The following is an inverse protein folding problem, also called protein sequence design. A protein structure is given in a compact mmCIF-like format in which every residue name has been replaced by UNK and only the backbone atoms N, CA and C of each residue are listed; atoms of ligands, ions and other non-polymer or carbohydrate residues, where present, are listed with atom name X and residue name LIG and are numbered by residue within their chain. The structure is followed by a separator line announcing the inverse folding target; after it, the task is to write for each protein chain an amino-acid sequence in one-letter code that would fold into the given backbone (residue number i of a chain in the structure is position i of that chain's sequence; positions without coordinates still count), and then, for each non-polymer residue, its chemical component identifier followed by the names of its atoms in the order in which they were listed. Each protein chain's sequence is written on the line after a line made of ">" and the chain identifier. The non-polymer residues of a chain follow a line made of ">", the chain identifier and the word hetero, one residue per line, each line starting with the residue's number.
data_IF_843338014199
#
_entry.id   IF_843338014199
#
_cell.length_a   1.000
_cell.length_b   1.000
_cell.length_c   1.000
_cell.angle_alpha   90.00
_cell.angle_beta   90.00
_cell.angle_gamma   90.00
#
_symmetry.space_group_name_H-M   'P 1'
#
loop_
_entity.id
_entity.type
_entity.pdbx_description
1 polymer ?
#
# COMPACT_ATOMS: atom_id res chain seq x y z
N UNK A 1 25.34 3.40 4.14
CA UNK A 1 25.12 4.18 4.75
C UNK A 1 24.47 3.88 6.56
N UNK A 2 24.78 4.20 7.41
CA UNK A 2 23.84 4.26 8.68
C UNK A 2 23.03 5.64 9.07
N UNK A 3 22.23 5.85 9.23
CA UNK A 3 21.37 6.84 9.39
C UNK A 3 21.37 7.55 10.68
N UNK A 4 21.81 9.20 10.22
CA UNK A 4 22.09 9.65 11.63
C UNK A 4 21.44 11.29 11.95
N UNK A 5 20.54 11.37 12.61
CA UNK A 5 19.94 12.69 12.74
C UNK A 5 20.56 13.58 12.57
N UNK A 6 19.99 14.55 12.25
CA UNK A 6 21.10 15.72 12.03
C UNK A 6 20.42 17.03 12.95
N UNK A 7 18.63 17.26 13.35
CA UNK A 7 18.13 17.94 14.05
C UNK A 7 17.71 16.69 15.09
N UNK A 8 18.54 17.65 16.80
CA UNK A 8 18.02 16.89 18.17
C UNK A 8 17.95 18.03 18.68
N UNK A 9 16.42 17.48 19.81
CA UNK A 9 16.07 18.29 20.75
C UNK A 9 16.22 17.69 21.89
N UNK A 10 16.85 17.32 22.69
CA UNK A 10 17.15 16.91 24.26
C UNK A 10 16.05 17.77 25.46
N UNK A 11 15.74 18.76 25.02
CA UNK A 11 14.84 19.96 26.05
C UNK A 11 13.82 19.24 25.93
N UNK A 12 13.36 19.35 24.64
CA UNK A 12 11.91 18.71 24.51
C UNK A 12 11.30 17.45 24.37
N UNK A 13 12.48 16.90 24.16
CA UNK A 13 12.32 15.06 24.49
C UNK A 13 13.88 14.86 24.70
N UNK A 14 13.42 14.48 25.72
CA UNK A 14 14.93 13.85 26.64
C UNK A 14 15.38 13.08 26.73
N UNK A 15 14.71 11.73 26.30
CA UNK A 15 15.30 10.23 26.16
C UNK A 15 15.74 9.95 24.31
N UNK A 16 15.31 10.93 23.68
CA UNK A 16 15.76 10.41 22.46
C UNK A 16 16.17 11.56 21.77
N UNK A 17 15.70 13.18 21.87
CA UNK A 17 15.74 13.68 21.20
C UNK A 17 15.41 14.00 19.83
N UNK A 18 14.47 12.65 19.52
CA UNK A 18 14.01 13.34 17.81
C UNK A 18 12.61 13.65 18.08
N UNK A 19 13.09 14.95 17.41
CA UNK A 19 12.06 15.82 16.87
C UNK A 19 11.21 15.40 15.95
N UNK A 20 10.00 16.05 14.99
CA UNK A 20 9.22 16.12 14.11
C UNK A 20 10.23 16.27 13.17
N UNK A 21 11.22 17.07 12.74
CA UNK A 21 13.12 16.92 11.45
C UNK A 21 13.14 15.92 11.62
N UNK A 22 13.44 15.30 12.79
CA UNK A 22 14.43 14.29 13.14
C UNK A 22 13.49 12.94 12.33
N UNK A 23 12.13 13.55 12.14
CA UNK A 23 11.34 12.52 11.31
C UNK A 23 11.32 11.97 10.13
N UNK A 24 11.22 13.78 9.77
CA UNK A 24 11.52 14.06 8.34
C UNK A 24 12.66 13.15 7.81
N UNK A 25 13.85 13.55 8.20
CA UNK A 25 15.10 13.14 7.88
C UNK A 25 15.34 11.57 7.77
N UNK A 26 14.63 10.85 8.70
CA UNK A 26 14.70 9.85 8.69
C UNK A 26 13.68 8.83 7.37
N UNK A 27 12.39 9.59 7.42
CA UNK A 27 11.53 9.44 5.87
C UNK A 27 12.79 9.59 4.87
N UNK A 28 13.43 10.42 4.86
CA UNK A 28 14.10 10.87 3.63
C UNK A 28 14.93 10.20 3.46
N UNK A 29 15.47 9.77 4.44
CA UNK A 29 16.85 8.41 4.49
C UNK A 29 16.06 7.32 3.78
N UNK A 30 15.10 6.74 4.83
CA UNK A 30 14.69 5.68 3.77
C UNK A 30 14.55 5.44 2.53
N UNK A 31 13.61 6.68 2.12
CA UNK A 31 13.14 6.57 1.00
C UNK A 31 14.17 7.01 0.17
N UNK A 32 15.54 7.41 0.25
CA UNK A 32 16.90 7.93 -0.43
C UNK A 32 17.40 6.45 -0.29
N UNK A 33 17.29 5.26 0.59
CA UNK A 33 17.71 4.19 0.31
C UNK A 33 17.04 3.31 -0.51
N UNK A 34 15.62 3.41 -0.85
CA UNK A 34 14.30 2.78 -1.38
C UNK A 34 14.80 3.49 -3.13
N UNK A 35 14.61 4.89 -3.15
CA UNK A 35 15.17 5.02 -4.89
C UNK A 35 15.86 4.92 -5.54
N UNK A 36 16.89 5.20 -4.76
CA UNK A 36 18.63 4.77 -5.39
C UNK A 36 18.23 3.50 -6.46
N UNK A 37 17.76 3.04 -6.29
CA UNK A 37 17.65 1.30 -6.90
C UNK A 37 16.29 1.93 -7.84
N UNK A 38 15.87 2.26 -8.36
CA UNK A 38 14.91 3.08 -9.48
C UNK A 38 15.41 3.68 -10.88
N UNK A 39 15.45 3.10 -11.65
CA UNK A 39 16.23 3.33 -13.12
C UNK A 39 15.73 4.14 -13.71
N UNK A 40 14.23 4.42 -13.91
CA UNK A 40 13.46 5.23 -14.26
C UNK A 40 12.11 5.54 -13.93
N UNK A 41 11.30 6.52 -14.22
CA UNK A 41 10.40 7.31 -13.42
C UNK A 41 9.03 5.50 -13.66
N UNK A 42 9.22 5.02 -14.94
CA UNK A 42 8.40 3.92 -15.06
C UNK A 42 8.46 2.88 -14.32
N UNK A 43 9.45 2.63 -13.65
CA UNK A 43 10.12 1.39 -13.16
C UNK A 43 9.17 1.27 -11.72
N UNK A 44 8.73 0.43 -11.42
CA UNK A 44 8.11 -0.07 -9.90
C UNK A 44 9.07 0.20 -8.75
N UNK A 45 8.38 0.29 -7.59
CA UNK A 45 9.18 0.45 -6.60
C UNK A 45 9.52 -1.21 -6.05
N UNK A 46 10.79 -1.74 -6.72
CA UNK A 46 10.91 -3.05 -6.63
C UNK A 46 12.70 -3.07 -5.92
N UNK A 47 13.21 -3.82 -4.99
CA UNK A 47 14.51 -4.13 -4.42
C UNK A 47 15.16 -4.61 -4.42
N UNK A 48 16.43 -4.45 -5.26
CA UNK A 48 17.04 -5.37 -4.99
C UNK A 48 16.88 -6.94 -4.11
N UNK A 49 17.12 -8.06 -4.72
CA UNK A 49 16.88 -9.01 -3.90
C UNK A 49 18.31 -9.70 -3.55
N UNK A 50 18.07 -10.46 -1.80
CA UNK A 50 19.10 -10.95 -1.39
C UNK A 50 18.50 -12.59 -0.85
N UNK A 51 17.82 -12.54 -1.29
CA UNK A 51 17.24 -14.62 -0.97
C UNK A 51 15.90 -14.77 -1.74
N UNK A 52 15.84 -15.63 -2.29
CA UNK A 52 15.18 -16.48 -3.45
C UNK A 52 14.51 -17.11 -3.29
N UNK A 53 14.48 -17.98 -1.88
CA UNK A 53 14.37 -19.30 -1.59
C UNK A 53 13.00 -19.14 -0.64
N UNK A 54 13.23 -18.48 0.36
CA UNK A 54 12.57 -18.43 1.49
C UNK A 54 11.20 -16.89 1.11
N UNK A 55 11.85 -16.12 0.48
CA UNK A 55 10.47 -15.16 0.38
C UNK A 55 10.34 -14.75 -1.28
N UNK A 56 9.04 -14.64 -0.86
CA UNK A 56 8.70 -14.40 -2.70
C UNK A 56 9.25 -13.05 -3.21
N UNK A 57 9.52 -13.63 -4.88
CA UNK A 57 9.20 -13.98 -5.82
C UNK A 57 9.71 -15.23 -5.78
N UNK A 58 9.37 -17.03 -5.36
CA UNK A 58 10.52 -17.82 -5.92
C UNK A 58 11.20 -18.57 -6.66
N UNK A 59 12.31 -18.71 -7.03
CA UNK A 59 12.48 -18.76 -8.33
C UNK A 59 12.45 -20.02 -9.13
N UNK A 60 12.05 -21.12 -7.85
CA UNK A 60 11.30 -22.51 -7.76
C UNK A 60 10.06 -22.27 -8.07
N UNK A 61 9.04 -21.82 -8.43
CA UNK A 61 7.66 -21.60 -8.11
C UNK A 61 7.30 -22.08 -9.67
N UNK A 62 5.97 -22.65 -9.90
CA UNK A 62 5.67 -22.52 -11.20
C UNK A 62 5.36 -20.79 -11.35
N UNK A 63 5.19 -21.12 -13.01
CA UNK A 63 5.07 -20.02 -13.21
C UNK A 63 3.80 -19.15 -13.27
N UNK A 64 2.60 -19.77 -13.17
CA UNK A 64 1.74 -18.41 -13.16
C UNK A 64 1.77 -17.94 -11.08
N UNK A 65 2.26 -19.03 -10.62
CA UNK A 65 2.60 -18.70 -8.77
C UNK A 65 3.91 -17.71 -8.76
N UNK A 66 4.93 -17.63 -10.13
CA UNK A 66 5.55 -16.94 -9.72
C UNK A 66 5.39 -15.63 -10.84
N UNK A 67 4.48 -15.32 -11.55
CA UNK A 67 3.93 -14.15 -12.13
C UNK A 67 2.84 -13.22 -10.57
N UNK A 68 1.67 -14.31 -10.18
CA UNK A 68 1.54 -13.67 -8.95
C UNK A 68 2.15 -13.13 -8.01
N UNK A 69 3.37 -13.84 -7.55
CA UNK A 69 4.22 -13.07 -6.76
C UNK A 69 5.03 -11.94 -6.96
N UNK A 70 5.33 -11.80 -8.26
CA UNK A 70 6.19 -10.78 -9.13
C UNK A 70 4.74 -9.69 -8.72
N UNK A 71 3.37 -9.73 -9.15
CA UNK A 71 2.69 -8.73 -9.15
C UNK A 71 2.44 -8.53 -7.31
N UNK A 72 2.81 -9.23 -6.18
CA UNK A 72 2.49 -9.31 -5.10
C UNK A 72 3.68 -8.12 -4.94
N UNK A 73 5.04 -8.74 -4.93
CA UNK A 73 6.34 -7.73 -5.01
C UNK A 73 5.98 -6.33 -5.19
N UNK A 74 5.89 -5.92 -6.27
CA UNK A 74 5.27 -4.61 -7.35
C UNK A 74 4.65 -3.81 -5.92
N UNK A 75 3.68 -4.26 -6.18
CA UNK A 75 2.39 -3.26 -5.25
C UNK A 75 2.71 -3.37 -3.47
N UNK A 76 3.21 -4.41 -3.07
CA UNK A 76 4.03 -4.28 -1.64
C UNK A 76 4.96 -3.29 -1.21
N UNK A 77 5.94 -3.11 -2.79
CA UNK A 77 6.99 -2.10 -2.73
C UNK A 77 6.28 -1.03 -2.37
N UNK A 78 5.18 -0.62 -3.51
CA UNK A 78 4.33 0.60 -3.63
C UNK A 78 3.96 1.43 -2.57
N UNK A 79 3.02 -0.25 -1.90
CA UNK A 79 2.36 0.33 -0.67
C UNK A 79 3.19 0.55 0.61
N UNK A 80 3.96 -0.24 0.78
CA UNK A 80 4.55 -0.14 1.92
C UNK A 80 6.18 1.44 2.15
N UNK A 81 6.34 1.56 0.63
CA UNK A 81 7.18 2.74 0.75
C UNK A 81 6.13 4.01 0.47
N UNK A 82 5.41 3.61 0.03
CA UNK A 82 3.93 5.04 0.41
C UNK A 82 3.44 5.71 1.90
N UNK A 83 3.57 4.49 2.74
CA UNK A 83 3.38 5.06 4.19
C UNK A 83 4.66 5.88 4.47
N UNK A 84 5.55 6.08 4.03
CA UNK A 84 6.50 6.70 4.71
C UNK A 84 6.36 8.42 3.13
N UNK A 85 6.11 7.80 2.58
CA UNK A 85 6.60 9.07 1.29
C UNK A 85 4.52 9.99 1.76
N UNK A 86 3.85 9.10 2.12
CA UNK A 86 2.83 9.86 1.72
C UNK A 86 2.61 11.73 2.96
N UNK A 87 3.13 10.92 4.22
CA UNK A 87 3.23 11.93 5.11
C UNK A 87 4.25 12.86 4.62
N UNK A 88 4.94 12.80 3.89
CA UNK A 88 6.21 14.09 3.65
C UNK A 88 5.53 14.64 2.72
N UNK A 89 5.19 13.80 1.56
CA UNK A 89 4.35 14.71 0.31
C UNK A 89 3.41 15.63 0.72
N UNK A 90 2.50 15.32 1.95
CA UNK A 90 1.52 16.36 2.59
C UNK A 90 2.43 17.22 3.32
N UNK A 91 3.38 17.21 3.90
CA UNK A 91 4.31 18.40 4.28
C UNK A 91 4.96 19.21 3.03
N UNK A 92 5.35 18.88 2.18
CA UNK A 92 6.39 19.19 1.20
C UNK A 92 6.12 18.27 -0.06
N UNK A 93 4.96 18.83 -0.92
CA UNK A 93 4.50 18.31 -2.29
C UNK A 93 5.29 18.26 -3.33
N UNK A 94 6.62 19.02 -3.19
CA UNK A 94 7.42 19.71 -4.30
C UNK A 94 9.22 18.50 -3.14
N UNK A 95 8.74 17.69 -2.51
CA UNK A 95 10.10 16.49 -2.46
C UNK A 95 10.52 16.10 -3.19
N UNK A 96 11.94 16.54 -3.48
CA UNK A 96 12.94 15.59 -4.14
C UNK A 96 13.50 14.80 -3.94
N UNK A 97 13.47 13.36 -4.22
CA UNK A 97 14.35 12.29 -4.00
C UNK A 97 14.88 11.86 -4.91
N UNK A 98 16.38 12.02 -4.80
CA UNK A 98 17.20 10.66 -5.95
C UNK A 98 16.61 11.53 -7.91
N UNK A 99 16.25 12.55 -7.77
CA UNK A 99 15.81 13.32 -8.98
C UNK A 99 14.46 13.35 -9.08
N UNK A 100 13.22 12.82 -8.49
CA UNK A 100 11.43 11.88 -8.48
C UNK A 100 11.42 13.38 -7.66
N UNK A 101 10.60 13.72 -8.18
CA UNK A 101 9.43 14.50 -7.31
C UNK A 101 8.98 13.40 -6.95
N UNK A 102 8.19 13.13 -5.54
CA UNK A 102 7.66 12.23 -4.70
C UNK A 102 6.02 12.07 -5.19
N UNK A 103 5.34 12.85 -4.67
CA UNK A 103 3.88 13.04 -5.73
C UNK A 103 3.89 12.79 -7.03
N UNK A 104 4.79 12.98 -7.45
CA UNK A 104 4.30 12.58 -9.25
C UNK A 104 4.55 11.22 -9.29
N UNK A 105 5.74 10.71 -8.80
CA UNK A 105 5.82 9.52 -8.82
C UNK A 105 5.22 8.56 -8.64
N UNK A 106 4.62 8.97 -6.60
CA UNK A 106 3.70 7.66 -6.69
C UNK A 106 1.95 8.03 -7.03
N UNK A 107 1.60 9.27 -7.61
CA UNK A 107 0.82 9.06 -9.01
C UNK A 107 0.67 8.65 -9.68
N UNK A 108 1.77 8.50 -10.46
CA UNK A 108 2.15 7.88 -11.56
C UNK A 108 1.82 6.46 -11.28
N UNK A 109 2.67 5.86 -10.29
CA UNK A 109 2.94 4.37 -10.17
C UNK A 109 1.40 3.56 -9.19
N UNK A 110 0.54 4.41 -8.78
CA UNK A 110 -0.59 4.30 -8.38
C UNK A 110 -1.77 3.83 -9.40
N UNK A 111 -1.50 4.67 -10.69
CA UNK A 111 -2.33 4.78 -11.53
C UNK A 111 -2.07 3.09 -12.71
N UNK A 112 -0.58 3.61 -12.89
CA UNK A 112 -0.40 2.17 -13.30
C UNK A 112 -0.70 0.85 -12.54
N UNK A 113 -0.36 0.85 -11.08
CA UNK A 113 -0.80 -0.41 -10.77
C UNK A 113 -2.43 -0.97 -10.86
N UNK A 114 -2.81 0.26 -10.90
CA UNK A 114 -4.83 -0.27 -11.23
C UNK A 114 -4.67 -0.32 -13.01
N UNK A 115 -4.08 -0.09 -13.56
CA UNK A 115 -4.77 0.16 -14.72
C UNK A 115 -4.30 -1.59 -15.76
N UNK A 116 -5.37 -2.55 -16.51
CA UNK A 116 -4.80 -3.62 -16.74
C UNK A 116 -3.92 -4.10 -18.05
N UNK A 117 -3.86 -2.76 -18.63
CA UNK A 117 -2.92 -3.14 -19.62
C UNK A 117 -1.58 -2.37 -19.93
N UNK A 118 -1.47 -2.22 -18.19
CA UNK A 118 0.29 -1.26 -18.22
C UNK A 118 0.82 -2.10 -17.52
N UNK A 119 2.05 -2.51 -17.70
CA UNK A 119 3.22 -3.43 -17.64
C UNK A 119 3.73 -3.45 -15.64
N UNK A 120 3.43 -2.64 -14.95
CA UNK A 120 3.02 -2.35 -13.85
C UNK A 120 1.91 -2.78 -13.06
N UNK A 121 0.70 -3.16 -13.61
CA UNK A 121 -0.64 -3.72 -13.02
C UNK A 121 -0.29 -5.03 -12.12
N UNK A 122 -0.46 -4.57 -11.17
CA UNK A 122 -0.64 -5.71 -9.78
C UNK A 122 -2.01 -7.07 -9.52
N UNK A 123 -2.50 -6.69 -11.00
CA UNK A 123 -3.51 -7.87 -10.81
C UNK A 123 -4.90 -7.15 -9.83
N UNK A 124 -6.25 -7.15 -10.18
CA UNK A 124 -7.61 -6.90 -9.53
C UNK A 124 -7.60 -8.74 -9.10
N UNK A 125 -8.27 -8.86 -8.30
CA UNK A 125 -8.55 -9.99 -7.46
C UNK A 125 -9.13 -11.31 -9.00
N UNK A 126 -9.66 -10.97 -9.85
CA UNK A 126 -10.11 -11.96 -10.65
C UNK A 126 -9.28 -12.31 -11.07
N UNK A 127 -8.87 -11.52 -11.92
CA UNK A 127 -7.16 -11.88 -12.63
C UNK A 127 -6.48 -12.41 -11.85
N UNK A 128 -6.23 -11.99 -10.13
CA UNK A 128 -5.15 -13.06 -9.72
C UNK A 128 -5.63 -14.90 -9.25
N UNK A 129 -7.19 -14.90 -9.45
CA UNK A 129 -7.55 -15.84 -9.34
C UNK A 129 -7.78 -17.04 -10.31
N UNK A 130 -7.25 -16.29 -11.91
CA UNK A 130 -7.79 -16.79 -13.18
C UNK A 130 -6.17 -17.72 -13.37
N UNK A 131 -5.25 -16.16 -12.98
CA UNK A 131 -3.40 -16.70 -13.12
C UNK A 131 -3.37 -17.86 -12.15
N UNK A 132 -3.96 -18.13 -11.08
CA UNK A 132 -3.33 -19.36 -10.18
C UNK A 132 -4.71 -20.07 -10.40
N UNK A 133 -5.70 -20.50 -11.59
CA UNK A 133 -6.84 -21.29 -11.87
C UNK A 133 -7.51 -21.70 -10.20
N UNK A 134 -7.57 -20.64 -9.65
CA UNK A 134 -8.43 -21.05 -8.18
C UNK A 134 -9.59 -21.07 -8.60
N UNK A 135 -10.76 -21.66 -8.20
CA UNK A 135 -11.79 -21.48 -7.64
C UNK A 135 -12.43 -20.96 -6.09
N UNK A 136 -11.60 -21.21 -5.16
CA UNK A 136 -11.47 -20.92 -3.90
C UNK A 136 -12.36 -19.44 -3.56
N UNK A 137 -13.58 -19.27 -3.40
CA UNK A 137 -13.92 -17.93 -2.85
C UNK A 137 -13.41 -17.40 -1.95
N UNK A 138 -12.71 -18.08 -1.11
CA UNK A 138 -11.75 -17.83 0.31
C UNK A 138 -10.39 -17.03 -0.24
N UNK A 139 -9.98 -17.93 -1.25
CA UNK A 139 -8.36 -17.43 -1.36
C UNK A 139 -7.97 -16.19 -1.21
N UNK A 140 -7.38 -15.64 -0.52
CA UNK A 140 -6.67 -14.45 -0.08
C UNK A 140 -5.18 -13.73 -0.81
N UNK A 141 -4.67 -12.93 -1.20
CA UNK A 141 -4.13 -12.22 -2.09
C UNK A 141 -3.26 -10.89 -1.45
N UNK A 142 -2.14 -11.14 -1.30
CA UNK A 142 -1.17 -10.25 -0.49
C UNK A 142 -1.49 -8.51 -1.28
N UNK A 143 -2.86 -8.69 -2.05
CA UNK A 143 -3.07 -7.36 -2.40
C UNK A 143 -3.96 -6.79 -1.29
N UNK A 144 -4.60 -7.57 -1.17
CA UNK A 144 -5.67 -7.03 -0.02
C UNK A 144 -5.29 -6.35 1.27
N UNK A 145 -4.09 -6.92 1.40
CA UNK A 145 -3.52 -6.20 2.38
C UNK A 145 -2.55 -4.89 2.09
N UNK A 146 -2.09 -4.52 1.02
CA UNK A 146 -1.23 -3.38 0.09
C UNK A 146 -2.72 -2.44 -0.07
N UNK A 147 -3.36 -2.76 -0.50
CA UNK A 147 -5.05 -1.93 -0.70
C UNK A 147 -5.50 -1.31 0.34
N UNK A 148 -5.77 -1.64 1.46
CA UNK A 148 -5.52 -1.01 2.72
C UNK A 148 -4.45 -0.08 2.79
N UNK A 149 -3.17 -0.46 2.73
CA UNK A 149 -2.00 0.63 3.03
C UNK A 149 -2.32 1.38 1.66
N UNK A 150 -2.67 1.18 0.57
CA UNK A 150 -2.71 2.20 -0.71
C UNK A 150 -3.74 3.19 -0.30
N UNK A 151 -5.05 3.06 0.53
CA UNK A 151 -6.53 3.68 0.92
C UNK A 151 -6.05 4.76 1.86
N UNK A 152 -4.91 4.22 2.74
CA UNK A 152 -4.92 5.11 4.10
C UNK A 152 -3.46 6.39 3.41
N UNK A 153 -2.82 5.95 2.48
CA UNK A 153 -1.66 7.02 2.15
C UNK A 153 -2.41 7.72 1.41
N UNK A 154 -3.66 7.39 0.65
CA UNK A 154 -4.04 8.17 -0.40
C UNK A 154 -5.15 9.13 0.75
N UNK A 155 -5.62 8.85 1.45
CA UNK A 155 -6.25 10.20 2.64
C UNK A 155 -5.66 11.34 3.34
N UNK A 156 -3.71 10.66 3.36
CA UNK A 156 -2.97 10.80 3.97
C UNK A 156 -2.74 12.19 2.95
N UNK A 157 -2.44 12.24 1.88
CA UNK A 157 -1.94 13.42 1.17
C UNK A 157 -2.81 13.18 0.23
N UNK A 158 -4.28 13.47 0.22
CA UNK A 158 -5.59 13.11 -0.24
C UNK A 158 -5.43 14.60 -1.31
N UNK A 159 -4.87 15.93 -1.31
CA UNK A 159 -5.09 17.04 -1.80
C UNK A 159 -3.70 17.30 -2.63
N UNK A 160 -3.04 16.40 -2.52
CA UNK A 160 -1.51 16.14 -3.41
C UNK A 160 -1.71 15.17 -4.01
N UNK A 161 -2.34 14.49 -4.38
CA UNK A 161 -2.27 13.15 -5.33
C UNK A 161 -4.23 12.86 -5.18
N UNK A 162 -4.88 12.25 -4.72
CA UNK A 162 -6.24 11.85 -4.53
C UNK A 162 -7.34 12.50 -5.39
N UNK A 163 -7.20 13.64 -5.44
CA UNK A 163 -7.94 15.33 -5.34
C UNK A 163 -7.19 15.46 -7.00
N UNK A 164 -6.37 15.19 -7.43
CA UNK A 164 -5.64 15.46 -8.64
C UNK A 164 -5.94 14.90 -9.67
N UNK A 165 -6.57 13.75 -9.45
CA UNK A 165 -7.08 12.77 -10.52
C UNK A 165 -8.32 13.01 -11.46
N UNK A 166 -8.49 12.49 -12.08
CA UNK A 166 -9.62 12.96 -13.17
C UNK A 166 -10.62 11.67 -12.88
N UNK A 167 -12.14 12.15 -13.25
CA UNK A 167 -12.68 10.88 -12.70
C UNK A 167 -12.42 9.51 -13.56
N UNK A 168 -12.38 9.48 -14.36
CA UNK A 168 -11.88 8.35 -15.00
C UNK A 168 -10.10 7.48 -14.68
N UNK A 169 -9.69 7.95 -13.77
CA UNK A 169 -8.54 7.91 -13.01
C UNK A 169 -8.96 7.21 -11.54
N UNK A 170 -9.88 7.78 -11.09
CA UNK A 170 -10.38 7.66 -9.62
C UNK A 170 -11.19 6.14 -10.25
N UNK A 171 -12.17 6.11 -11.09
CA UNK A 171 -12.74 5.50 -11.29
C UNK A 171 -12.37 3.91 -11.31
N UNK A 172 -11.06 3.68 -11.91
CA UNK A 172 -10.02 2.57 -12.66
C UNK A 172 -9.59 2.55 -11.02
N UNK A 173 -9.11 3.62 -10.21
CA UNK A 173 -8.23 2.63 -8.90
C UNK A 173 -9.36 2.58 -8.20
N UNK A 174 -10.49 2.98 -7.80
CA UNK A 174 -11.56 2.24 -7.19
C UNK A 174 -12.20 1.40 -7.53
N UNK A 175 -12.48 0.68 -8.54
CA UNK A 175 -12.80 -0.52 -9.41
C UNK A 175 -11.61 -1.49 -8.83
N UNK A 176 -10.84 -1.23 -8.95
CA UNK A 176 -9.04 -1.94 -8.37
C UNK A 176 -9.39 -2.38 -7.20
N UNK A 177 -9.73 -1.21 -6.18
CA UNK A 177 -9.70 -1.07 -4.24
C UNK A 177 -10.86 -1.91 -4.07
N UNK A 178 -12.29 -1.95 -5.42
CA UNK A 178 -13.52 -2.82 -4.87
C UNK A 178 -13.68 -4.16 -5.45
N UNK A 179 -12.54 -4.52 -6.23
CA UNK A 179 -11.99 -6.07 -6.50
C UNK A 179 -11.84 -6.69 -5.36
N UNK A 180 -11.04 -5.92 -3.85
CA UNK A 180 -11.02 -6.65 -2.69
C UNK A 180 -11.47 -6.71 -1.67
N UNK A 181 -12.59 -5.65 -1.72
CA UNK A 181 -13.23 -5.24 -0.32
C UNK A 181 -14.72 -6.25 -0.52
N UNK A 182 -15.13 -6.82 -1.74
CA UNK A 182 -16.33 -7.53 -1.60
C UNK A 182 -16.29 -9.07 -1.46
N UNK A 183 -14.80 -9.79 -1.46
CA UNK A 183 -14.47 -11.02 -1.18
C UNK A 183 -14.21 -11.30 -0.01
N UNK A 184 -14.11 -12.52 0.03
CA UNK A 184 -13.53 -13.56 1.36
C UNK A 184 -12.15 -12.97 1.96
N UNK A 185 -12.25 -12.35 3.54
CA UNK A 185 -10.58 -12.36 3.87
C UNK A 185 -10.72 -13.43 5.46
N UNK A 186 -9.41 -13.45 5.82
CA UNK A 186 -9.15 -13.99 6.94
C UNK A 186 -9.65 -13.94 8.16
N UNK A 187 -10.23 -14.64 8.99
CA UNK A 187 -11.66 -14.21 9.93
C UNK A 187 -10.45 -13.96 11.10
N UNK A 188 -9.98 -13.11 11.13
CA UNK A 188 -8.48 -12.37 12.27
C UNK A 188 -8.74 -10.43 11.90
N UNK A 189 -7.15 -9.95 12.05
CA UNK A 189 -7.09 -8.50 11.73
C UNK A 189 -7.24 -8.13 10.11
N UNK A 190 -7.77 -8.71 9.39
CA UNK A 190 -7.63 -8.63 8.02
C UNK A 190 -9.04 -7.46 7.40
N UNK A 191 -10.34 -8.07 8.43
CA UNK A 191 -11.28 -7.58 8.31
C UNK A 191 -11.26 -5.92 8.36
N UNK A 192 -10.40 -5.72 9.33
CA UNK A 192 -9.77 -4.45 9.67
C UNK A 192 -9.62 -3.52 8.11
N UNK A 193 -8.80 -4.55 7.29
CA UNK A 193 -7.79 -3.57 5.59
C UNK A 193 -9.59 -3.75 4.94
N UNK A 194 -10.36 -4.98 4.80
CA UNK A 194 -11.36 -4.55 4.01
C UNK A 194 -12.42 -3.90 4.19
N UNK A 195 -12.11 -3.02 5.79
CA UNK A 195 -13.29 -2.10 6.25
C UNK A 195 -12.43 -0.78 6.05
N UNK A 196 -11.51 -0.51 5.80
CA UNK A 196 -10.68 0.54 5.54
C UNK A 196 -10.96 0.94 3.92
N UNK A 197 -11.00 -0.26 3.26
CA UNK A 197 -11.13 0.04 1.42
C UNK A 197 -12.66 0.24 2.02
N UNK A 198 -13.16 -0.44 2.49
CA UNK A 198 -14.70 0.09 2.10
C UNK A 198 -14.92 1.41 2.59
N UNK A 199 -14.30 2.03 3.71
CA UNK A 199 -14.81 3.39 4.21
C UNK A 199 -14.05 4.36 2.99
N UNK A 200 -12.87 3.85 2.71
CA UNK A 200 -12.23 4.70 1.53
C UNK A 200 -13.33 5.24 0.09
N UNK A 201 -14.08 3.74 -0.04
CA UNK A 201 -14.87 4.06 -1.21
C UNK A 201 -15.83 4.75 -1.14
N UNK A 202 -16.99 4.63 0.49
CA UNK A 202 -17.76 5.12 0.54
C UNK A 202 -17.85 6.57 0.63
N UNK A 203 -16.21 7.36 1.66
CA UNK A 203 -16.44 8.49 1.92
C UNK A 203 -16.06 9.32 0.53
N UNK A 204 -15.32 8.58 -0.96
CA UNK A 204 -15.11 9.47 -2.23
C UNK A 204 -16.61 9.50 -3.27
N UNK A 205 -17.58 8.76 -2.65
CA UNK A 205 -18.82 8.67 -3.13
C UNK A 205 -19.02 7.42 -4.28
N UNK A 206 -18.30 6.13 -3.98
CA UNK A 206 -18.46 4.91 -4.87
C UNK A 206 -19.47 3.98 -4.24
N UNK A 207 -20.38 3.44 -4.24
CA UNK A 207 -21.39 2.39 -3.67
C UNK A 207 -20.42 1.17 -3.19
N UNK A 208 -20.57 0.87 -1.81
CA UNK A 208 -20.30 -0.83 -1.25
C UNK A 208 -21.49 -1.30 -0.42
N UNK A 209 -21.04 -2.56 -0.51
CA UNK A 209 -22.36 -3.20 0.34
C UNK A 209 -22.09 -3.68 1.84
N UNK A 210 -22.99 -2.16 2.77
CA UNK A 210 -22.95 -2.07 4.07
C UNK A 210 -23.27 -3.46 4.77
N UNK A 211 -24.00 -4.40 4.19
CA UNK A 211 -23.98 -5.37 4.88
C UNK A 211 -22.70 -6.35 5.24
N UNK A 212 -21.86 -6.20 4.20
CA UNK A 212 -20.64 -6.64 4.67
C UNK A 212 -19.46 -5.72 5.67
N UNK A 213 -19.73 -4.63 5.31
CA UNK A 213 -19.38 -3.71 5.99
C UNK A 213 -19.99 -3.71 7.81
N UNK A 214 -20.62 -4.15 7.65
CA UNK A 214 -21.29 -4.71 9.17
C UNK A 214 -20.84 -6.21 9.99
N UNK A 215 -21.07 -6.69 8.72
CA UNK A 215 -19.99 -7.93 8.93
C UNK A 215 -18.79 -8.18 9.92
N UNK A 216 -18.33 -7.12 9.39
CA UNK A 216 -16.79 -6.95 9.33
C UNK A 216 -16.47 -6.24 10.70
N UNK A 217 -17.52 -5.49 10.83
CA UNK A 217 -17.34 -4.67 12.07
C UNK A 217 -17.85 -5.16 13.40
N UNK A 218 -19.06 -6.39 13.09
CA UNK A 218 -19.49 -6.89 14.14
C UNK A 218 -18.19 -8.25 14.78
N UNK A 219 -17.31 -8.78 13.44
CA UNK A 219 -16.94 -9.46 13.77
C UNK A 219 -15.27 -8.87 14.50
N UNK A 220 -15.00 -7.86 14.10
CA UNK A 220 -14.22 -7.03 14.73
C UNK A 220 -14.07 -6.49 16.26
N UNK A 221 -15.00 -6.11 16.72
CA UNK A 221 -15.52 -6.07 17.75
C UNK A 221 -15.82 -6.81 18.98
N UNK A 222 -16.12 -8.23 17.98
CA UNK A 222 -15.77 -9.74 19.00
C UNK A 222 -14.38 -10.02 19.20
N UNK A 223 -13.38 -9.54 18.61
CA UNK A 223 -11.96 -9.62 18.79
C UNK A 223 -11.54 -8.51 20.28
N UNK A 224 -12.10 -7.59 20.48
CA UNK A 224 -11.90 -6.64 21.67
C UNK A 224 -12.32 -7.33 22.55
N UNK A 225 -10.90 -7.18 23.30
CA UNK A 225 -10.62 -7.92 24.75
C UNK A 225 -10.32 -7.11 25.79
N UNK A 226 -10.83 -6.03 25.74
CA UNK A 226 -11.03 -5.03 26.76
C UNK A 226 -9.85 -3.89 26.99
N UNK A 227 -8.45 -4.41 26.55
CA UNK A 227 -7.36 -3.64 26.45
C UNK A 227 -6.85 -3.71 25.22
N UNK A 228 -7.63 -3.97 24.25
CA UNK A 228 -7.30 -4.34 22.97
C UNK A 228 -7.60 -5.09 21.83
N UNK A 229 -7.43 -5.49 20.97
CA UNK A 229 -8.39 -6.41 19.28
C UNK A 229 -7.21 -7.31 20.22
N UNK A 230 -7.32 -8.99 19.93
CA UNK A 230 -6.27 -10.02 20.75
C UNK A 230 -6.36 -10.18 18.70
N UNK A 231 -4.97 -10.15 18.34
CA UNK A 231 -4.80 -11.25 17.39
C UNK A 231 -4.49 -12.84 17.61
N UNK A 232 -5.64 -13.46 16.92
CA UNK A 232 -5.32 -14.68 17.15
C UNK A 232 -5.22 -15.10 15.47
#
# INVERSE_FOLDING_TARGET
>A
MIFQPKTLDFIIIPYTGLTRESWIEAGEYLLTGVFQNIKAFEDPVVMPRKETKITYPHESSPSEIYELEKKSEIFEGLARSFFVAAPLIHDNPELMICGYNLRDYYKEQILRACTKEDTNYVGDYFELMNIVHSKDPFRVFQQTVETCALVVCLWTCKSEIWDTYTKEEKDKIADFISSFDHKSTVPQNWRLFNMLDLAFLYREGYEIDEEIMLDHAQAILNYYAGDGWAKF
#
